data_IF_204446933418
#
_entry.id   IF_204446933418
#
_cell.length_a   1.000
_cell.length_b   1.000
_cell.length_c   1.000
_cell.angle_alpha   90.00
_cell.angle_beta   90.00
_cell.angle_gamma   90.00
#
_symmetry.space_group_name_H-M   'P 1'
#
loop_
_entity.id
_entity.type
_entity.pdbx_description
1 polymer ?
#
# COMPACT_ATOMS: atom_id res chain seq x y z
N UNK A 1 -14.80 -2.01 -5.20
CA UNK A 1 -14.16 -1.61 -3.49
C UNK A 1 -12.67 -1.49 -3.55
N UNK A 2 -12.52 -0.13 -3.16
CA UNK A 2 -11.51 0.53 -2.49
C UNK A 2 -10.72 -0.62 -1.63
N UNK A 3 -9.50 -1.54 -1.89
CA UNK A 3 -8.82 -2.56 -0.92
C UNK A 3 -8.36 -1.97 0.15
N UNK A 4 -8.25 -0.81 0.46
CA UNK A 4 -7.93 -0.72 2.14
C UNK A 4 -9.43 0.65 2.77
N UNK A 5 -10.16 -0.23 3.79
CA UNK A 5 -10.78 0.52 5.04
C UNK A 5 -10.17 1.71 5.49
N UNK A 6 -11.39 2.77 5.45
CA UNK A 6 -10.13 3.49 6.42
C UNK A 6 -9.71 3.27 7.75
N UNK A 7 -9.85 2.31 8.30
CA UNK A 7 -9.59 1.74 10.10
C UNK A 7 -8.35 1.09 9.52
N UNK A 8 -7.83 0.48 8.44
CA UNK A 8 -6.55 -0.27 8.04
C UNK A 8 -5.69 0.93 8.57
N UNK A 9 -4.93 0.31 9.74
CA UNK A 9 -3.70 1.88 9.61
C UNK A 9 -2.66 0.77 8.41
N UNK A 10 -2.48 1.55 7.97
CA UNK A 10 -0.99 1.76 6.88
C UNK A 10 0.22 1.55 7.81
N UNK A 11 0.62 0.78 8.50
CA UNK A 11 1.96 0.67 9.62
C UNK A 11 2.86 -0.56 9.00
N UNK A 12 3.78 0.32 8.97
CA UNK A 12 5.28 -0.68 8.67
C UNK A 12 5.52 -2.25 9.17
N UNK A 13 4.80 -2.27 10.32
CA UNK A 13 4.39 -3.21 11.33
C UNK A 13 3.29 -4.61 10.31
N UNK A 14 2.59 -4.16 9.61
CA UNK A 14 1.69 -4.67 8.89
C UNK A 14 2.17 -5.21 7.50
N UNK A 15 2.99 -6.18 7.35
CA UNK A 15 4.00 -6.70 6.46
C UNK A 15 3.12 -7.05 5.77
N UNK A 16 2.01 -8.04 6.10
CA UNK A 16 0.74 -9.04 5.28
C UNK A 16 0.07 -7.60 4.30
N UNK A 17 -0.17 -6.52 4.68
CA UNK A 17 -1.51 -5.67 3.56
C UNK A 17 0.37 -4.76 2.86
N UNK A 18 1.43 -4.37 3.24
CA UNK A 18 2.34 -3.91 2.41
C UNK A 18 3.13 -4.82 1.25
N UNK A 19 3.22 -6.13 1.75
CA UNK A 19 3.71 -7.43 0.68
C UNK A 19 2.41 -7.13 -0.40
N UNK A 20 0.69 -6.70 -0.66
CA UNK A 20 -0.20 -6.77 -1.35
C UNK A 20 0.65 -5.63 -2.47
N UNK A 21 1.08 -4.57 -1.70
CA UNK A 21 1.73 -3.26 -2.50
C UNK A 21 3.00 -3.40 -3.44
N UNK A 22 3.85 -4.48 -3.07
CA UNK A 22 5.11 -4.33 -3.85
C UNK A 22 5.05 -5.61 -4.68
N UNK A 23 5.98 -5.82 -5.47
CA UNK A 23 6.36 -6.08 -6.38
C UNK A 23 7.04 -8.01 -5.85
N UNK A 24 6.72 -8.90 -6.55
CA UNK A 24 7.94 -10.08 -6.31
C UNK A 24 9.16 -9.53 -5.97
N UNK A 25 9.75 -8.14 -6.53
CA UNK A 25 11.40 -8.03 -7.23
C UNK A 25 11.40 -6.98 -5.62
N UNK A 26 10.15 -6.48 -4.87
CA UNK A 26 10.62 -5.47 -3.84
C UNK A 26 10.36 -4.39 -4.60
N UNK A 27 9.86 -3.79 -5.80
CA UNK A 27 9.43 -3.07 -6.08
C UNK A 27 8.12 -2.46 -5.85
N UNK A 28 7.66 -0.90 -5.41
CA UNK A 28 6.15 -0.67 -5.13
C UNK A 28 5.68 -0.33 -6.41
N UNK A 29 4.16 -0.98 -6.37
CA UNK A 29 3.11 -1.15 -7.05
C UNK A 29 2.67 0.26 -7.69
N UNK A 30 2.45 0.60 -8.63
CA UNK A 30 1.64 2.15 -9.08
C UNK A 30 0.32 1.94 -8.99
N UNK A 31 -0.36 2.96 -8.24
CA UNK A 31 -1.40 3.38 -7.81
C UNK A 31 -2.33 3.04 -9.09
N UNK A 32 -2.05 2.90 -9.76
CA UNK A 32 -3.27 2.61 -11.02
C UNK A 32 -3.55 0.92 -11.37
N UNK A 33 -2.20 0.00 -10.47
CA UNK A 33 -2.21 -1.42 -10.15
C UNK A 33 -3.57 -1.10 -9.15
N UNK A 34 -3.02 -0.85 -8.33
CA UNK A 34 -3.58 -1.00 -6.88
C UNK A 34 -4.95 0.02 -6.37
N UNK A 35 -4.89 0.50 -7.98
CA UNK A 35 -6.85 1.43 -7.51
C UNK A 35 -7.12 2.05 -6.43
N UNK A 36 -5.68 2.74 -5.70
CA UNK A 36 -5.43 3.47 -4.46
C UNK A 36 -5.68 4.99 -5.19
N UNK A 37 -6.42 5.90 -3.59
CA UNK A 37 -6.17 7.42 -3.90
C UNK A 37 -4.67 7.84 -3.68
N UNK A 38 -5.17 9.04 -3.86
CA UNK A 38 -3.44 9.37 -4.07
C UNK A 38 -2.98 9.47 -2.55
N UNK A 39 -3.71 10.12 -1.63
CA UNK A 39 -3.23 9.54 -0.11
C UNK A 39 -3.15 8.49 0.49
N UNK A 40 -3.57 7.35 -0.09
CA UNK A 40 -3.01 6.05 0.11
C UNK A 40 -2.12 5.68 0.04
N UNK A 41 -1.93 6.37 -1.39
CA UNK A 41 -0.75 5.98 -2.33
C UNK A 41 0.56 6.74 -0.98
N UNK A 42 0.80 7.69 -0.92
CA UNK A 42 1.47 8.05 -0.39
C UNK A 42 1.62 7.27 1.23
N UNK A 43 0.38 7.22 1.92
CA UNK A 43 1.24 6.84 3.18
C UNK A 43 1.61 5.06 3.10
N UNK A 44 1.72 4.30 2.28
CA UNK A 44 2.23 3.35 1.78
C UNK A 44 3.86 3.54 0.99
N UNK A 45 3.71 4.16 0.45
CA UNK A 45 5.29 4.94 -0.15
C UNK A 45 5.97 5.46 1.14
N UNK A 46 5.37 6.28 2.63
CA UNK A 46 5.87 6.35 3.74
C UNK A 46 6.36 5.06 4.43
N UNK A 47 5.64 3.96 4.50
CA UNK A 47 5.19 2.49 5.23
C UNK A 47 6.36 2.12 4.64
N UNK A 48 7.34 2.20 3.78
CA UNK A 48 7.72 0.88 3.06
C UNK A 48 9.18 1.69 2.49
N UNK A 49 9.39 2.64 3.05
CA UNK A 49 10.34 3.81 2.74
C UNK A 49 11.43 3.55 4.40
#
# INVERSE_FOLDING_TARGET
>A
MPPIESGDQIDYKNMSLISRFISEQGKILSRRVNRLTLKQQRLITIAIK
#
